data_IF_428494233658
#
_entry.id   IF_428494233658
#
_cell.length_a   1.000
_cell.length_b   1.000
_cell.length_c   1.000
_cell.angle_alpha   90.00
_cell.angle_beta   90.00
_cell.angle_gamma   90.00
#
_symmetry.space_group_name_H-M   'P 1'
#
loop_
_entity.id
_entity.type
_entity.pdbx_description
1 polymer ?
#
# COMPACT_ATOMS: atom_id res chain seq x y z
N UNK A 1 -20.18 -3.40 -42.00
CA UNK A 1 -19.41 -1.43 -41.05
C UNK A 1 -18.50 -1.23 -40.82
N UNK A 2 -17.78 -0.03 -40.45
CA UNK A 2 -16.99 -0.19 -40.12
C UNK A 2 -16.81 0.83 -38.50
N UNK A 3 -15.47 0.46 -38.08
CA UNK A 3 -15.72 1.05 -36.55
C UNK A 3 -15.58 2.52 -36.49
N UNK A 4 -16.53 3.01 -35.98
CA UNK A 4 -15.94 4.51 -35.99
C UNK A 4 -14.92 5.19 -35.00
N UNK A 5 -14.28 4.01 -33.63
CA UNK A 5 -13.04 4.33 -33.25
C UNK A 5 -11.74 4.29 -33.88
N UNK A 6 -11.60 3.14 -35.21
CA UNK A 6 -10.49 3.23 -35.65
C UNK A 6 -10.67 2.95 -37.23
N UNK A 7 -12.11 2.91 -37.31
CA UNK A 7 -12.31 2.99 -39.21
C UNK A 7 -11.92 1.51 -39.75
N UNK A 8 -11.52 0.36 -39.10
CA UNK A 8 -11.26 -1.32 -39.29
C UNK A 8 -12.89 -1.53 -39.92
N UNK A 9 -12.64 -2.16 -40.57
CA UNK A 9 -13.66 -3.75 -41.13
C UNK A 9 -14.97 -4.79 -39.88
N UNK A 10 -15.78 -4.58 -39.78
CA UNK A 10 -16.24 -5.29 -38.38
C UNK A 10 -17.33 -6.43 -38.76
N UNK A 11 -16.85 -7.75 -38.58
CA UNK A 11 -18.06 -8.47 -38.29
C UNK A 11 -19.09 -8.65 -37.84
N UNK A 12 -20.10 -9.05 -39.02
CA UNK A 12 -21.71 -8.70 -38.87
C UNK A 12 -22.10 -9.45 -37.49
N UNK A 13 -22.71 -8.77 -36.73
CA UNK A 13 -23.12 -9.15 -35.21
C UNK A 13 -21.99 -8.83 -34.22
N UNK A 14 -20.99 -8.50 -34.15
CA UNK A 14 -20.05 -8.00 -33.25
C UNK A 14 -20.14 -6.67 -32.48
N UNK A 15 -20.55 -7.11 -31.64
CA UNK A 15 -20.58 -6.42 -29.75
C UNK A 15 -19.29 -5.62 -29.59
N UNK A 16 -18.04 -6.01 -30.09
CA UNK A 16 -16.67 -5.45 -29.87
C UNK A 16 -15.83 -5.03 -30.95
N UNK A 17 -15.05 -4.02 -31.58
CA UNK A 17 -13.88 -3.85 -32.66
C UNK A 17 -12.62 -5.07 -31.99
N UNK A 18 -12.96 -5.59 -33.00
CA UNK A 18 -11.00 -6.95 -32.58
C UNK A 18 -10.22 -6.23 -33.05
N UNK A 19 -9.72 -4.98 -33.32
CA UNK A 19 -8.66 -4.18 -33.57
C UNK A 19 -8.40 -3.39 -32.66
N UNK A 20 -9.05 -2.64 -32.13
CA UNK A 20 -9.35 -1.53 -31.14
C UNK A 20 -9.89 -1.91 -29.99
N UNK A 21 -10.67 -2.91 -29.67
CA UNK A 21 -11.70 -3.26 -28.20
C UNK A 21 -12.77 -1.95 -27.81
N UNK A 22 -13.23 -1.25 -28.83
CA UNK A 22 -14.36 -0.73 -28.64
C UNK A 22 -15.45 -0.89 -28.84
N UNK A 23 -16.47 -0.69 -27.96
CA UNK A 23 -17.67 -1.22 -27.68
C UNK A 23 -18.53 -0.71 -28.73
N UNK A 24 -19.25 -1.26 -29.51
CA UNK A 24 -20.02 -0.65 -31.01
C UNK A 24 -21.58 -1.12 -30.60
N UNK A 25 -22.11 -1.14 -29.19
CA UNK A 25 -23.35 -0.83 -29.25
C UNK A 25 -23.49 0.94 -28.65
N UNK A 26 -24.07 1.58 -29.62
CA UNK A 26 -24.53 2.84 -29.37
C UNK A 26 -25.24 3.48 -28.03
N UNK A 27 -24.33 4.30 -27.57
CA UNK A 27 -24.67 4.33 -25.99
C UNK A 27 -26.52 5.26 -26.39
N UNK A 28 -27.96 4.75 -26.58
CA UNK A 28 -28.43 5.75 -26.28
C UNK A 28 -28.45 6.49 -25.11
N UNK A 29 -28.61 7.50 -25.20
CA UNK A 29 -28.58 8.43 -24.11
C UNK A 29 -27.41 8.31 -22.26
N UNK A 30 -26.75 9.20 -22.71
CA UNK A 30 -25.80 8.92 -21.49
C UNK A 30 -26.46 9.86 -20.03
N UNK A 31 -27.45 8.80 -19.15
CA UNK A 31 -27.50 8.93 -17.86
C UNK A 31 -26.25 8.24 -17.77
N UNK A 32 -25.68 9.23 -16.62
CA UNK A 32 -24.29 9.23 -15.53
C UNK A 32 -24.43 8.26 -14.85
N UNK A 33 -24.95 6.81 -14.82
CA UNK A 33 -25.21 5.80 -13.85
C UNK A 33 -23.95 5.03 -14.31
N UNK A 34 -22.79 5.59 -13.54
CA UNK A 34 -21.62 4.82 -13.08
C UNK A 34 -21.83 3.10 -12.32
N UNK A 35 -21.12 2.12 -12.56
CA UNK A 35 -21.69 1.03 -12.26
C UNK A 35 -21.41 0.60 -11.11
N UNK A 36 -22.58 1.34 -10.22
CA UNK A 36 -22.62 1.59 -8.88
C UNK A 36 -23.15 -0.39 -8.76
N UNK A 37 -22.21 -0.90 -8.21
CA UNK A 37 -22.69 -2.52 -7.69
C UNK A 37 -23.66 -2.30 -6.31
N UNK A 38 -24.81 -3.06 -7.33
CA UNK A 38 -25.84 -3.35 -6.61
C UNK A 38 -26.49 -2.13 -5.84
N UNK A 39 -27.68 -1.58 -5.27
CA UNK A 39 -28.34 -1.17 -4.67
C UNK A 39 -29.14 -2.16 -4.38
N UNK A 40 -28.56 -3.03 -3.29
CA UNK A 40 -28.71 -3.88 -2.41
C UNK A 40 -29.03 -3.17 -1.57
N UNK A 41 -30.50 -2.55 -0.73
CA UNK A 41 -30.85 -1.89 0.56
C UNK A 41 -31.04 -3.27 1.24
N UNK A 42 -29.89 -3.51 1.79
CA UNK A 42 -29.24 -4.13 3.18
C UNK A 42 -29.22 -3.36 3.76
N UNK A 43 -30.40 -3.24 4.84
CA UNK A 43 -29.58 -2.77 6.44
C UNK A 43 -28.83 -3.98 7.05
N UNK A 44 -27.56 -3.40 6.44
CA UNK A 44 -26.45 -4.38 7.11
C UNK A 44 -26.17 -3.63 8.35
N UNK A 45 -26.29 -4.33 9.80
CA UNK A 45 -26.01 -3.88 10.64
C UNK A 45 -24.48 -3.99 11.02
N UNK A 46 -24.01 -2.57 10.78
CA UNK A 46 -22.56 -1.90 10.68
C UNK A 46 -21.76 -2.46 12.08
N UNK A 47 -21.51 -3.34 11.96
CA UNK A 47 -20.37 -4.13 12.82
C UNK A 47 -19.63 -2.83 13.33
N UNK A 48 -19.72 -2.55 14.68
CA UNK A 48 -19.21 -1.16 15.11
C UNK A 48 -17.44 -1.21 15.28
N UNK A 49 -16.99 -2.47 15.05
CA UNK A 49 -15.28 -2.93 14.98
C UNK A 49 -14.88 -2.90 13.97
N UNK A 50 -15.78 -2.81 13.04
CA UNK A 50 -15.15 -2.94 11.77
C UNK A 50 -14.38 -2.33 11.03
N UNK A 51 -14.76 -0.98 11.01
CA UNK A 51 -13.88 0.51 10.36
C UNK A 51 -12.30 0.51 11.07
N UNK A 52 -12.75 0.51 12.29
CA UNK A 52 -11.18 0.37 13.54
C UNK A 52 -10.26 -0.57 13.03
N UNK A 53 -10.96 -2.17 13.19
CA UNK A 53 -9.85 -3.08 12.21
C UNK A 53 -9.41 -2.27 11.01
N UNK A 54 -10.19 -1.89 10.32
CA UNK A 54 -9.66 -1.54 8.70
C UNK A 54 -8.64 -0.31 8.96
N UNK A 55 -8.58 0.23 9.73
CA UNK A 55 -8.33 1.78 9.88
C UNK A 55 -6.53 1.17 10.11
N UNK A 56 -6.81 0.23 11.38
CA UNK A 56 -5.80 -0.03 12.08
C UNK A 56 -4.58 -1.20 11.19
N UNK A 57 -5.30 -1.92 10.41
CA UNK A 57 -4.23 -2.74 9.19
C UNK A 57 -4.00 -1.55 8.36
N UNK A 58 -4.39 -0.43 7.82
CA UNK A 58 -4.35 0.52 6.68
C UNK A 58 -2.79 0.59 7.38
N UNK A 59 -2.80 2.13 8.95
CA UNK A 59 -1.89 2.16 9.62
C UNK A 59 -0.34 0.92 10.03
N UNK A 60 -0.90 0.20 9.70
CA UNK A 60 0.10 -1.85 10.21
C UNK A 60 0.72 -1.92 8.56
N UNK A 61 0.56 -1.79 7.95
CA UNK A 61 1.24 -1.74 6.62
C UNK A 61 1.53 -0.13 5.84
N UNK A 62 1.67 0.74 6.47
CA UNK A 62 2.46 1.97 6.51
C UNK A 62 3.45 1.89 7.43
N UNK A 63 3.63 1.66 8.45
CA UNK A 63 4.64 1.41 9.32
C UNK A 63 5.27 0.55 8.66
N UNK A 64 5.10 -0.53 8.27
CA UNK A 64 5.95 -1.92 7.50
C UNK A 64 6.40 -1.33 6.10
N UNK A 65 5.91 -0.45 5.71
CA UNK A 65 6.58 0.05 4.86
C UNK A 65 7.72 1.24 5.01
N UNK A 66 7.55 2.23 5.69
CA UNK A 66 8.25 2.68 5.85
C UNK A 66 9.56 2.06 7.13
N UNK A 67 9.59 1.19 7.50
CA UNK A 67 10.50 0.29 7.85
C UNK A 67 11.61 -0.39 6.96
N UNK A 68 10.51 -0.95 5.61
CA UNK A 68 11.57 -0.97 5.04
C UNK A 68 12.16 0.00 4.23
N UNK A 69 11.75 1.14 4.30
CA UNK A 69 12.44 2.47 3.08
C UNK A 69 13.70 2.53 4.44
N UNK A 70 13.79 2.71 5.70
CA UNK A 70 14.52 2.71 6.83
C UNK A 70 15.73 2.23 6.20
N UNK A 71 15.60 0.05 6.16
CA UNK A 71 16.65 -0.70 5.97
C UNK A 71 16.84 -0.46 4.43
N UNK A 72 16.45 0.50 3.36
CA UNK A 72 16.98 0.38 2.19
C UNK A 72 17.76 1.55 2.38
N UNK A 73 17.33 2.86 2.77
CA UNK A 73 18.67 4.06 3.16
C UNK A 73 19.51 3.64 3.99
N UNK A 74 19.54 2.27 4.63
CA UNK A 74 20.60 2.16 5.65
C UNK A 74 21.49 1.51 4.71
N UNK A 75 21.38 0.44 3.84
CA UNK A 75 21.62 0.34 2.99
C UNK A 75 22.44 0.45 1.54
N UNK A 76 21.87 1.74 1.46
CA UNK A 76 22.42 2.41 0.49
C UNK A 76 23.27 3.62 0.94
N UNK A 77 23.26 4.32 2.29
CA UNK A 77 24.24 5.34 2.93
C UNK A 77 25.77 4.32 2.74
N UNK A 78 25.71 2.85 3.48
CA UNK A 78 26.81 2.05 3.40
C UNK A 78 27.04 2.05 2.06
N UNK A 79 26.22 1.78 1.45
CA UNK A 79 26.96 1.95 -0.30
C UNK A 79 27.90 2.56 -0.44
N UNK A 80 27.55 4.17 0.08
CA UNK A 80 28.15 5.47 -0.57
C UNK A 80 28.98 5.12 0.00
N UNK A 81 29.34 4.92 1.68
CA UNK A 81 30.49 5.27 2.40
C UNK A 81 31.26 4.13 2.01
N UNK A 82 31.21 3.10 1.38
CA UNK A 82 32.12 2.37 1.02
C UNK A 82 32.90 2.53 -0.59
N UNK A 83 32.24 3.23 -1.67
CA UNK A 83 32.27 3.99 -2.72
C UNK A 83 33.23 5.25 -2.41
N UNK A 84 33.07 6.01 -1.19
CA UNK A 84 33.64 7.50 -0.71
C UNK A 84 34.94 7.13 -0.29
N UNK A 85 34.79 5.98 0.77
CA UNK A 85 35.81 5.53 1.50
C UNK A 85 37.12 5.04 0.89
N UNK A 86 36.87 4.14 -0.44
CA UNK A 86 38.07 4.13 -1.65
C UNK A 86 38.91 5.50 -1.75
N UNK A 87 38.32 6.80 -1.64
CA UNK A 87 39.22 7.91 -1.86
C UNK A 87 39.45 8.62 -0.85
N UNK A 88 39.92 8.36 0.08
CA UNK A 88 39.74 8.85 1.51
C UNK A 88 41.39 8.17 1.92
N UNK A 89 42.43 9.29 2.29
CA UNK A 89 43.40 8.83 2.37
C UNK A 89 43.49 7.93 4.20
N UNK A 90 44.14 6.77 4.36
CA UNK A 90 44.53 5.94 5.14
C UNK A 90 44.74 6.81 6.52
N UNK A 91 44.89 6.48 7.52
CA UNK A 91 45.12 6.94 8.66
C UNK A 91 44.40 7.82 9.27
N UNK A 92 44.35 8.86 9.97
CA UNK A 92 42.75 9.50 11.13
C UNK A 92 42.28 9.96 10.50
N UNK A 93 42.32 10.61 8.93
CA UNK A 93 40.77 11.10 7.77
C UNK A 93 40.14 9.83 7.76
N UNK A 94 40.58 8.46 7.11
CA UNK A 94 39.44 7.72 7.32
C UNK A 94 38.64 7.15 8.34
N UNK A 95 39.53 7.16 9.97
CA UNK A 95 38.91 7.27 10.82
C UNK A 95 38.12 8.08 11.16
N UNK A 96 37.99 9.60 10.91
CA UNK A 96 37.58 10.82 11.36
C UNK A 96 35.72 10.55 10.56
N UNK A 97 35.96 10.26 9.12
CA UNK A 97 35.28 9.50 8.12
C UNK A 97 34.21 8.41 8.71
N UNK A 98 34.14 7.55 9.00
CA UNK A 98 33.93 6.35 9.55
C UNK A 98 32.73 7.23 10.75
N UNK A 99 33.45 7.62 11.57
CA UNK A 99 32.75 8.15 12.52
C UNK A 99 31.65 9.16 12.55
N UNK A 100 31.65 9.83 11.63
CA UNK A 100 30.54 10.61 10.85
C UNK A 100 29.34 9.96 10.49
N UNK A 101 29.77 8.74 9.81
CA UNK A 101 28.94 8.02 9.55
C UNK A 101 28.14 7.18 10.19
N UNK A 102 28.69 6.40 11.62
CA UNK A 102 28.67 5.82 12.62
C UNK A 102 27.69 6.99 13.23
N UNK A 103 27.73 7.95 13.05
CA UNK A 103 26.97 9.29 14.06
C UNK A 103 26.00 9.03 13.19
N UNK A 104 25.74 9.27 11.89
CA UNK A 104 24.32 9.41 11.03
C UNK A 104 23.93 8.14 11.16
N UNK A 105 24.09 7.05 10.86
CA UNK A 105 23.55 5.32 10.80
C UNK A 105 22.82 5.35 12.26
N UNK A 106 22.77 6.12 13.30
CA UNK A 106 22.79 6.37 14.96
C UNK A 106 21.34 6.60 14.92
N UNK A 107 20.81 7.99 14.21
CA UNK A 107 19.71 7.97 13.99
C UNK A 107 18.55 7.28 13.08
N UNK A 108 18.84 6.86 12.28
CA UNK A 108 17.59 5.92 11.58
C UNK A 108 17.52 4.22 12.52
N UNK A 109 18.70 4.00 12.70
CA UNK A 109 18.95 2.94 13.84
C UNK A 109 17.49 3.42 14.77
N UNK A 110 17.88 4.44 15.88
CA UNK A 110 16.85 4.35 16.85
C UNK A 110 15.30 4.68 16.18
N UNK A 111 14.97 5.33 15.53
CA UNK A 111 13.95 5.23 13.98
C UNK A 111 13.22 3.90 13.78
N UNK A 112 13.78 2.79 13.57
CA UNK A 112 13.82 1.51 13.41
C UNK A 112 13.34 1.20 14.54
N UNK A 113 13.89 0.61 15.80
CA UNK A 113 13.53 0.32 16.80
C UNK A 113 12.10 0.78 17.07
N UNK A 114 12.08 2.16 17.31
CA UNK A 114 10.75 3.02 17.55
C UNK A 114 9.48 2.31 16.87
N UNK A 115 10.03 2.20 15.34
CA UNK A 115 8.70 1.52 14.09
C UNK A 115 8.35 0.13 14.76
N UNK A 116 9.69 -0.58 15.13
CA UNK A 116 9.71 -2.15 15.85
C UNK A 116 8.50 -2.05 17.08
N UNK A 117 8.73 -1.20 17.97
CA UNK A 117 7.73 -1.31 19.04
C UNK A 117 6.29 -0.92 18.60
N UNK A 118 6.41 0.73 18.07
CA UNK A 118 4.83 1.01 17.29
C UNK A 118 4.19 -0.20 16.71
N UNK A 119 4.63 -0.86 15.54
CA UNK A 119 4.22 -2.14 15.17
C UNK A 119 3.85 -3.33 15.71
N UNK A 120 4.72 -3.68 17.17
CA UNK A 120 3.91 -4.89 17.82
C UNK A 120 2.99 -4.57 18.74
N UNK A 121 3.19 -3.57 19.08
CA UNK A 121 1.35 -2.89 19.82
C UNK A 121 0.92 -2.69 19.20
N UNK A 122 0.61 -2.40 17.94
CA UNK A 122 -0.47 -2.10 17.17
C UNK A 122 -1.38 -3.01 16.73
N UNK A 123 -0.38 -4.37 16.51
CA UNK A 123 -0.68 -5.72 16.70
C UNK A 123 -1.51 -6.31 17.72
N UNK A 124 -0.73 -6.13 18.60
CA UNK A 124 -1.18 -6.37 20.01
C UNK A 124 -2.92 -5.48 20.31
N UNK A 125 -3.05 -4.35 19.65
CA UNK A 125 -4.58 -3.72 19.77
C UNK A 125 -4.87 -3.93 18.69
N UNK A 126 -5.29 -4.35 17.33
CA UNK A 126 -5.80 -5.45 16.44
C UNK A 126 -6.09 -6.57 16.89
N UNK A 127 -5.32 -7.53 17.43
CA UNK A 127 -5.79 -8.69 18.23
C UNK A 127 -6.42 -8.65 19.22
N UNK A 128 -6.96 -7.87 19.72
CA UNK A 128 -8.03 -7.31 21.30
C UNK A 128 -9.08 -6.87 20.14
N UNK A 129 -9.06 -6.43 19.34
CA UNK A 129 -10.32 -5.15 18.39
C UNK A 129 -11.45 -6.96 17.81
N UNK A 130 -10.53 -7.41 17.23
CA UNK A 130 -11.06 -8.93 16.77
C UNK A 130 -11.36 -10.03 17.37
N UNK A 131 -10.85 -9.95 18.91
CA UNK A 131 -11.41 -11.04 19.77
C UNK A 131 -12.74 -10.09 20.38
N UNK A 132 -12.77 -8.85 20.73
CA UNK A 132 -14.00 -8.14 21.13
C UNK A 132 -15.11 -8.16 20.02
N UNK A 133 -14.62 -8.12 18.98
CA UNK A 133 -15.82 -8.42 17.46
C UNK A 133 -16.28 -9.73 17.44
N UNK A 134 -15.36 -10.64 17.50
CA UNK A 134 -15.64 -12.19 17.69
C UNK A 134 -17.04 -12.42 18.72
N UNK A 135 -16.36 -12.02 20.35
CA UNK A 135 -17.65 -12.02 21.38
C UNK A 135 -18.95 -11.50 20.72
N UNK A 136 -18.15 -10.18 20.19
CA UNK A 136 -20.43 -9.30 19.92
C UNK A 136 -21.06 -10.34 18.69
N UNK A 137 -20.14 -10.99 18.16
CA UNK A 137 -20.78 -11.65 16.70
C UNK A 137 -21.36 -12.81 17.44
N UNK A 138 -20.95 -13.54 18.23
CA UNK A 138 -21.59 -14.41 19.27
C UNK A 138 -22.67 -14.18 20.03
N UNK A 139 -23.01 -12.89 20.63
CA UNK A 139 -23.82 -12.10 21.17
C UNK A 139 -25.09 -11.70 20.88
N UNK A 140 -24.76 -11.45 19.39
CA UNK A 140 -25.79 -10.96 18.15
C UNK A 140 -26.08 -12.64 17.43
N UNK A 141 -25.87 -13.80 17.55
CA UNK A 141 -26.25 -14.73 16.88
C UNK A 141 -26.96 -16.06 17.94
N UNK A 142 -27.16 -15.54 19.18
CA UNK A 142 -27.41 -16.67 20.44
C UNK A 142 -28.97 -16.02 20.69
#
# INVERSE_FOLDING_TARGET
MYCSTCGQQLHDGAHFCEHCGASLELPAAVTTDSPTRSTHTYHEVKDPYKEQITQLRLELKQMKLDLKQIKMDMSNRRAQYNQTAAFVPGGTLRRGYKMLEDFQLWSPQRQKEALQQEILRLEQELLGLEQAQAQWKVTQQG
#
